data_IF_035564570128
#
_entry.id   IF_035564570128
#
_cell.length_a   1.000
_cell.length_b   1.000
_cell.length_c   1.000
_cell.angle_alpha   90.00
_cell.angle_beta   90.00
_cell.angle_gamma   90.00
#
_symmetry.space_group_name_H-M   'P 1'
#
loop_
_entity.id
_entity.type
_entity.pdbx_description
1 polymer ?
#
# COMPACT_ATOMS: atom_id res chain seq x y z
N UNK A 1 -16.56 -37.96 16.11
CA UNK A 1 -15.56 -37.11 16.39
C UNK A 1 -16.61 -35.97 15.35
N UNK A 2 -16.78 -34.57 15.86
CA UNK A 2 -17.14 -33.74 14.93
C UNK A 2 -17.01 -32.30 15.20
N UNK A 3 -16.61 -31.93 16.14
CA UNK A 3 -16.41 -30.19 16.81
C UNK A 3 -14.82 -29.77 16.22
N UNK A 4 -14.53 -30.70 16.41
CA UNK A 4 -12.61 -30.40 16.28
C UNK A 4 -12.49 -30.50 14.71
N UNK A 5 -13.37 -31.52 13.81
CA UNK A 5 -13.24 -31.59 12.52
C UNK A 5 -13.88 -29.95 11.70
N UNK A 6 -15.13 -29.37 12.01
CA UNK A 6 -15.39 -27.93 12.00
C UNK A 6 -14.30 -27.21 11.98
N UNK A 7 -13.51 -27.03 13.06
CA UNK A 7 -12.89 -26.07 13.12
C UNK A 7 -11.57 -26.14 12.09
N UNK A 8 -10.84 -27.45 11.64
CA UNK A 8 -9.74 -27.84 10.55
C UNK A 8 -10.92 -27.34 9.45
N UNK A 9 -11.36 -27.72 8.97
CA UNK A 9 -12.08 -27.29 7.64
C UNK A 9 -11.94 -25.83 7.63
N UNK A 10 -12.78 -25.07 8.34
CA UNK A 10 -12.67 -23.65 8.43
C UNK A 10 -11.11 -23.05 8.76
N UNK A 11 -10.22 -23.20 9.42
CA UNK A 11 -8.78 -23.12 9.41
C UNK A 11 -8.22 -23.12 7.99
N UNK A 12 -8.99 -24.46 7.21
CA UNK A 12 -8.31 -24.87 5.84
C UNK A 12 -8.45 -24.02 5.23
N UNK A 13 -9.96 -23.07 5.05
CA UNK A 13 -10.47 -22.40 3.97
C UNK A 13 -10.20 -21.32 4.42
N UNK A 14 -10.01 -20.70 5.55
CA UNK A 14 -8.93 -19.44 5.82
C UNK A 14 -7.74 -18.99 5.65
N UNK A 15 -6.72 -20.40 5.91
CA UNK A 15 -5.54 -20.24 5.10
C UNK A 15 -4.88 -20.23 3.59
N UNK A 16 -6.09 -21.05 3.34
CA UNK A 16 -6.33 -21.00 1.83
C UNK A 16 -6.35 -19.69 0.74
N UNK A 17 -7.12 -18.34 1.41
CA UNK A 17 -7.69 -17.51 0.98
C UNK A 17 -7.27 -16.18 1.74
N UNK A 18 -5.90 -16.67 2.52
CA UNK A 18 -5.45 -15.45 3.11
C UNK A 18 -6.14 -14.31 4.15
N UNK A 19 -6.55 -13.61 3.53
CA UNK A 19 -7.70 -12.24 4.02
C UNK A 19 -9.18 -12.66 3.95
N UNK A 20 -10.43 -12.49 4.90
CA UNK A 20 -11.61 -12.71 4.45
C UNK A 20 -12.26 -11.71 5.06
N UNK A 21 -13.78 -11.28 4.12
CA UNK A 21 -14.82 -10.38 4.80
C UNK A 21 -15.49 -11.01 5.14
N UNK A 22 -15.81 -10.42 6.94
CA UNK A 22 -16.53 -10.78 8.16
C UNK A 22 -17.77 -11.47 7.39
N UNK A 23 -18.36 -11.25 6.78
CA UNK A 23 -19.38 -11.99 5.93
C UNK A 23 -18.92 -13.23 5.55
N UNK A 24 -17.86 -13.20 4.59
CA UNK A 24 -17.71 -14.62 4.15
C UNK A 24 -17.09 -15.78 5.31
N UNK A 25 -16.13 -15.41 6.31
CA UNK A 25 -15.77 -15.97 6.82
C UNK A 25 -16.75 -16.47 8.22
N UNK A 26 -18.21 -15.89 8.02
CA UNK A 26 -19.24 -16.12 9.00
C UNK A 26 -19.97 -17.21 7.96
N UNK A 27 -19.95 -17.07 6.49
CA UNK A 27 -20.62 -17.93 5.41
C UNK A 27 -19.59 -19.46 6.04
N UNK A 28 -18.20 -19.09 5.87
CA UNK A 28 -17.11 -20.23 5.89
C UNK A 28 -17.57 -21.33 7.12
N UNK A 29 -17.72 -21.13 8.26
CA UNK A 29 -17.87 -21.11 9.32
C UNK A 29 -19.42 -22.38 8.87
N UNK A 30 -20.49 -21.68 8.55
CA UNK A 30 -21.96 -22.11 8.04
C UNK A 30 -21.41 -23.24 7.52
N UNK A 31 -20.87 -22.74 6.30
CA UNK A 31 -20.50 -24.60 5.47
C UNK A 31 -19.58 -25.48 5.78
N UNK A 32 -19.01 -25.31 7.19
CA UNK A 32 -18.21 -26.07 7.77
C UNK A 32 -18.52 -26.97 8.45
N UNK A 33 -19.78 -26.60 9.56
CA UNK A 33 -20.85 -27.32 10.14
C UNK A 33 -21.59 -28.26 9.28
N UNK A 34 -21.88 -27.55 7.84
CA UNK A 34 -22.71 -28.63 6.93
C UNK A 34 -22.06 -29.39 6.71
N UNK A 35 -20.88 -29.45 5.91
CA UNK A 35 -19.76 -30.37 5.17
C UNK A 35 -19.43 -31.63 6.33
N UNK A 36 -19.48 -30.91 7.85
CA UNK A 36 -19.41 -32.16 8.89
C UNK A 36 -20.32 -33.29 9.05
N UNK A 37 -21.69 -32.45 9.00
CA UNK A 37 -22.78 -32.87 9.07
C UNK A 37 -23.29 -34.12 7.68
N UNK A 38 -23.29 -33.57 6.50
CA UNK A 38 -22.89 -34.75 5.58
C UNK A 38 -21.93 -35.76 5.69
N UNK A 39 -20.79 -36.03 6.20
CA UNK A 39 -20.07 -37.13 6.57
C UNK A 39 -20.36 -37.50 7.51
N UNK A 40 -20.84 -36.95 8.46
CA UNK A 40 -21.55 -37.56 10.24
C UNK A 40 -22.67 -37.21 10.73
N UNK A 41 -23.94 -37.89 10.04
CA UNK A 41 -25.26 -37.18 10.43
C UNK A 41 -25.67 -37.40 11.56
N UNK A 42 -25.08 -38.36 12.90
CA UNK A 42 -24.93 -38.53 13.67
C UNK A 42 -23.87 -37.36 14.48
N UNK A 43 -23.47 -36.89 14.05
CA UNK A 43 -22.97 -35.68 14.84
C UNK A 43 -23.50 -34.42 15.29
N UNK A 44 -23.06 -34.57 16.89
CA UNK A 44 -23.83 -33.67 17.43
C UNK A 44 -22.65 -32.64 18.02
N UNK A 45 -23.46 -31.16 17.27
CA UNK A 45 -22.65 -30.36 17.02
C UNK A 45 -22.74 -29.27 18.53
N UNK A 46 -21.89 -28.56 18.47
CA UNK A 46 -21.96 -27.59 19.89
C UNK A 46 -22.96 -26.19 19.23
N UNK A 47 -24.16 -25.96 19.84
CA UNK A 47 -24.59 -24.96 19.67
C UNK A 47 -23.75 -23.32 19.84
N UNK A 48 -22.37 -23.03 19.69
CA UNK A 48 -21.65 -22.11 19.93
C UNK A 48 -22.08 -20.79 19.10
N UNK A 49 -22.24 -19.96 19.60
CA UNK A 49 -22.38 -18.35 18.94
C UNK A 49 -21.13 -18.37 18.40
N UNK A 50 -20.92 -17.43 17.33
CA UNK A 50 -19.82 -16.94 16.51
C UNK A 50 -18.34 -16.53 17.36
N UNK A 51 -18.63 -15.41 18.38
CA UNK A 51 -17.58 -15.82 19.48
C UNK A 51 -17.08 -16.38 20.47
N UNK A 52 -17.64 -17.44 20.88
CA UNK A 52 -17.47 -18.53 21.59
C UNK A 52 -16.72 -19.37 20.52
N UNK A 53 -17.42 -19.62 19.00
CA UNK A 53 -16.20 -20.42 18.17
C UNK A 53 -15.16 -19.76 17.82
N UNK A 54 -14.80 -18.51 17.72
CA UNK A 54 -13.71 -17.65 17.24
C UNK A 54 -12.52 -17.88 18.50
N UNK A 55 -13.21 -17.97 19.75
CA UNK A 55 -12.27 -17.97 20.87
C UNK A 55 -11.75 -19.47 21.03
N UNK A 56 -12.49 -20.56 20.63
CA UNK A 56 -12.07 -21.65 20.66
C UNK A 56 -10.98 -22.07 19.42
N UNK A 57 -11.25 -21.37 18.31
CA UNK A 57 -10.31 -21.72 17.42
C UNK A 57 -8.94 -21.01 17.10
N UNK A 58 -9.39 -19.75 18.12
CA UNK A 58 -7.64 -19.00 18.74
C UNK A 58 -6.91 -19.74 19.42
N UNK A 59 -8.11 -20.54 21.01
CA UNK A 59 -7.24 -21.41 21.25
C UNK A 59 -6.44 -22.11 21.28
N UNK A 60 -6.65 -22.92 19.55
CA UNK A 60 -6.59 -24.40 19.01
C UNK A 60 -4.93 -23.74 18.80
N UNK A 61 -5.09 -22.56 18.11
CA UNK A 61 -3.94 -22.18 16.89
C UNK A 61 -2.73 -21.55 17.52
N UNK A 62 -2.74 -21.11 18.80
CA UNK A 62 -2.20 -20.20 19.95
C UNK A 62 -0.59 -21.04 20.20
N UNK A 63 -0.33 -22.55 20.62
CA UNK A 63 0.46 -23.43 20.62
C UNK A 63 0.99 -23.18 19.49
N UNK A 64 0.64 -22.89 18.08
CA UNK A 64 1.17 -22.75 17.04
C UNK A 64 1.75 -20.83 17.33
N UNK A 65 1.88 -20.07 17.98
CA UNK A 65 2.30 -18.74 17.83
C UNK A 65 1.52 -18.42 16.67
N UNK A 66 -0.10 -18.37 16.54
CA UNK A 66 -0.85 -17.95 15.43
C UNK A 66 -2.45 -17.40 15.47
N UNK A 67 -2.93 -16.10 15.44
CA UNK A 67 -4.09 -16.25 15.58
C UNK A 67 -4.83 -15.79 14.62
N UNK A 68 -6.40 -15.97 14.64
CA UNK A 68 -7.27 -15.29 13.39
C UNK A 68 -7.45 -13.75 14.32
N UNK A 69 -6.92 -12.94 13.36
CA UNK A 69 -7.13 -11.26 13.89
C UNK A 69 -8.55 -10.73 13.12
N UNK A 70 -8.91 -9.98 13.90
CA UNK A 70 -10.14 -9.30 13.23
C UNK A 70 -9.18 -7.82 13.12
N UNK A 71 -9.33 -7.36 11.40
CA UNK A 71 -8.94 -5.50 11.28
C UNK A 71 -10.58 -5.16 10.78
N UNK A 72 -10.14 -3.51 10.24
CA UNK A 72 -11.25 -3.03 9.44
C UNK A 72 -10.11 -2.26 8.22
N UNK A 73 -10.67 -2.79 7.23
CA UNK A 73 -10.07 -1.96 6.26
C UNK A 73 -9.89 -0.31 6.25
N UNK A 74 -8.53 -0.37 6.01
CA UNK A 74 -8.70 1.42 6.16
C UNK A 74 -9.58 2.52 4.84
N UNK A 75 -9.58 2.04 3.77
CA UNK A 75 -10.30 2.19 2.91
C UNK A 75 -11.60 1.96 2.74
N UNK A 76 -12.29 0.57 3.58
CA UNK A 76 -13.89 0.24 3.09
C UNK A 76 -14.61 0.80 4.12
N UNK A 77 -14.12 0.86 5.83
CA UNK A 77 -14.32 0.43 6.84
C UNK A 77 -15.22 -0.82 7.32
N UNK A 78 -14.69 -1.74 6.29
CA UNK A 78 -15.54 -2.99 6.48
C UNK A 78 -14.46 -3.36 7.59
N UNK A 79 -15.04 -5.12 7.94
CA UNK A 79 -14.28 -5.98 8.88
C UNK A 79 -13.76 -7.01 8.46
N UNK A 80 -12.49 -7.34 8.57
CA UNK A 80 -11.64 -8.41 7.51
C UNK A 80 -11.36 -9.13 8.93
N UNK A 81 -10.78 -10.52 8.46
CA UNK A 81 -10.35 -11.64 9.49
C UNK A 81 -8.82 -12.34 8.60
N UNK A 82 -7.91 -12.42 9.20
CA UNK A 82 -6.83 -12.84 8.49
C UNK A 82 -6.34 -13.58 9.98
N UNK A 83 -5.64 -14.91 9.22
CA UNK A 83 -4.77 -15.58 10.37
C UNK A 83 -3.37 -14.92 10.20
N UNK A 84 -2.77 -14.35 11.52
CA UNK A 84 -1.37 -13.57 11.75
C UNK A 84 -0.62 -14.72 12.43
N UNK A 85 0.68 -14.74 12.29
CA UNK A 85 1.87 -15.43 13.12
C UNK A 85 1.95 -14.06 13.72
N UNK A 86 2.27 -14.42 15.33
CA UNK A 86 2.96 -13.96 16.59
C UNK A 86 3.76 -13.50 16.44
N UNK A 87 4.70 -14.42 15.73
CA UNK A 87 6.57 -14.22 15.84
C UNK A 87 7.00 -13.08 14.91
N UNK A 88 7.90 -12.29 15.82
CA UNK A 88 9.01 -11.02 15.01
C UNK A 88 9.13 -11.11 13.56
N UNK A 89 9.53 -12.73 12.92
CA UNK A 89 9.64 -12.86 11.91
C UNK A 89 9.37 -13.56 10.86
N UNK A 90 7.59 -12.48 10.60
CA UNK A 90 6.74 -12.27 9.68
C UNK A 90 7.28 -12.09 8.77
N UNK A 91 8.19 -11.68 8.13
CA UNK A 91 8.37 -11.62 7.10
C UNK A 91 9.00 -13.10 6.18
N UNK A 92 9.20 -14.17 7.51
CA UNK A 92 9.33 -15.41 6.98
C UNK A 92 8.60 -15.73 6.07
N UNK A 93 7.44 -15.69 6.41
CA UNK A 93 6.10 -15.73 5.44
C UNK A 93 6.41 -15.48 3.67
N UNK A 94 6.94 -14.37 3.25
CA UNK A 94 7.68 -14.50 2.47
C UNK A 94 8.74 -15.68 1.62
N UNK A 95 9.39 -16.04 2.68
CA UNK A 95 10.27 -16.56 2.52
C UNK A 95 10.38 -18.32 1.43
N UNK A 96 9.19 -18.67 1.72
CA UNK A 96 8.25 -19.40 0.91
C UNK A 96 7.93 -19.45 -0.39
N UNK A 97 7.62 -18.00 -0.55
CA UNK A 97 6.98 -17.80 -1.80
C UNK A 97 7.85 -17.40 -2.86
N UNK A 98 8.98 -16.34 -2.15
CA UNK A 98 9.83 -15.00 -2.55
C UNK A 98 11.17 -15.53 -2.43
N UNK A 99 12.42 -15.66 -4.03
CA UNK A 99 13.32 -15.52 -3.34
C UNK A 99 14.17 -14.07 -2.58
N UNK A 100 15.12 -14.48 -2.17
CA UNK A 100 16.34 -13.70 -1.29
C UNK A 100 15.91 -12.64 -2.01
N UNK A 101 16.35 -12.19 -3.19
CA UNK A 101 16.91 -11.25 -3.75
C UNK A 101 15.47 -10.09 -3.77
N UNK A 102 14.47 -10.90 -4.23
CA UNK A 102 12.48 -10.56 -3.91
C UNK A 102 12.64 -10.19 -3.02
N UNK A 103 13.18 -10.77 -1.20
CA UNK A 103 12.44 -10.45 0.03
C UNK A 103 13.76 -8.94 -0.04
N UNK A 104 15.07 -9.17 -0.32
CA UNK A 104 14.98 -7.75 -0.10
C UNK A 104 14.59 -6.41 -0.69
N UNK A 105 13.75 -7.10 -1.88
CA UNK A 105 13.11 -5.81 -2.74
C UNK A 105 12.26 -5.20 -1.72
N UNK A 106 11.61 -6.26 -1.28
CA UNK A 106 9.78 -5.99 -0.54
C UNK A 106 10.39 -5.30 0.61
N UNK A 107 11.56 -5.36 1.38
CA UNK A 107 11.76 -4.94 2.65
C UNK A 107 12.00 -3.30 2.03
N UNK A 108 12.76 -3.16 1.12
CA UNK A 108 12.89 -1.58 0.28
C UNK A 108 12.18 -1.02 0.11
N UNK A 109 11.10 -1.28 -0.14
CA UNK A 109 9.82 -1.18 -0.95
C UNK A 109 8.95 -0.40 0.56
N UNK A 110 8.72 -1.42 1.66
CA UNK A 110 8.26 -1.34 2.85
C UNK A 110 9.38 -0.06 3.17
N UNK A 111 10.55 0.13 3.43
CA UNK A 111 11.10 0.93 4.00
C UNK A 111 10.61 2.45 3.66
N UNK A 112 10.30 2.44 2.03
CA UNK A 112 10.32 3.71 1.13
C UNK A 112 8.93 3.91 1.24
N UNK A 113 7.89 3.24 1.62
CA UNK A 113 6.99 3.25 1.89
C UNK A 113 6.37 3.63 3.42
N UNK A 114 7.09 3.40 4.55
CA UNK A 114 7.16 3.65 6.09
C UNK A 114 7.89 5.23 6.04
N UNK A 115 8.81 5.53 5.39
CA UNK A 115 9.74 6.63 5.30
C UNK A 115 8.78 8.01 4.09
N UNK A 116 7.89 7.42 4.22
CA UNK A 116 7.41 8.48 2.84
C UNK A 116 6.95 9.77 3.53
N UNK A 117 7.35 11.01 2.89
CA UNK A 117 6.95 12.54 3.45
C UNK A 117 5.89 12.86 4.06
N UNK A 118 5.46 13.57 5.05
CA UNK A 118 3.76 14.03 5.00
C UNK A 118 3.36 12.50 5.75
N UNK A 119 3.76 11.15 5.89
CA UNK A 119 2.86 10.38 6.56
C UNK A 119 2.39 9.80 5.11
N UNK A 120 2.51 9.37 3.94
CA UNK A 120 2.27 9.37 2.53
C UNK A 120 1.92 8.16 2.33
N UNK A 121 2.52 7.25 3.11
CA UNK A 121 2.74 5.96 3.10
C UNK A 121 2.40 5.28 2.15
N UNK A 122 3.00 5.48 0.95
CA UNK A 122 2.71 5.37 -0.80
C UNK A 122 4.28 5.92 -1.49
N UNK A 123 4.45 4.89 -2.29
CA UNK A 123 5.63 5.19 -3.34
C UNK A 123 5.22 4.71 -5.09
N UNK A 124 5.65 5.68 -5.62
CA UNK A 124 5.33 5.37 -7.00
C UNK A 124 5.97 4.56 -7.56
N UNK A 125 5.29 4.07 -8.94
CA UNK A 125 5.53 2.88 -9.94
C UNK A 125 7.44 2.69 -10.03
N UNK A 126 7.80 4.50 -9.96
CA UNK A 126 9.17 4.82 -10.84
C UNK A 126 9.83 5.05 -9.87
N UNK A 127 9.55 5.52 -8.65
CA UNK A 127 10.33 5.34 -7.65
C UNK A 127 10.71 4.12 -6.97
N UNK A 128 9.40 2.77 -7.03
CA UNK A 128 9.80 1.54 -6.89
C UNK A 128 10.83 0.98 -7.86
N UNK A 129 10.29 1.11 -8.81
CA UNK A 129 11.59 0.63 -10.42
C UNK A 129 12.86 0.95 -10.17
N UNK A 130 13.27 2.26 -9.65
CA UNK A 130 14.48 2.66 -9.34
C UNK A 130 15.11 2.29 -7.96
N UNK A 131 14.14 1.77 -6.65
CA UNK A 131 14.76 1.08 -5.80
C UNK A 131 15.74 -0.28 -6.44
N UNK A 132 15.30 -0.95 -7.26
CA UNK A 132 15.51 -2.07 -7.93
C UNK A 132 17.63 -1.95 -7.69
N UNK A 133 17.91 -0.62 -8.87
CA UNK A 133 19.29 -0.22 -8.92
C UNK A 133 20.17 -0.20 -7.71
N UNK A 134 19.37 0.44 -6.44
CA UNK A 134 20.13 0.99 -5.14
C UNK A 134 20.61 -0.50 -4.54
N UNK A 135 19.75 -1.88 -4.69
CA UNK A 135 19.51 -3.12 -4.53
C UNK A 135 21.00 -3.76 -4.85
N UNK A 136 21.74 -3.25 -5.94
CA UNK A 136 22.65 -4.10 -6.23
C UNK A 136 24.01 -4.17 -5.34
N UNK A 137 24.72 -5.23 -5.17
CA UNK A 137 24.01 -6.83 -5.87
C UNK A 137 23.24 -7.62 -5.04
N UNK A 138 22.69 -7.25 -4.10
CA UNK A 138 21.90 -7.99 -3.13
C UNK A 138 20.53 -8.53 -3.58
N UNK A 139 19.83 -7.88 -4.86
CA UNK A 139 18.83 -8.31 -5.44
C UNK A 139 18.92 -9.04 -6.72
N UNK A 140 20.21 -8.90 -7.36
CA UNK A 140 20.64 -9.58 -8.83
C UNK A 140 19.11 -9.42 -9.27
N UNK A 141 18.83 -8.48 -9.40
CA UNK A 141 17.13 -8.37 -10.12
C UNK A 141 17.53 -7.15 -11.37
N UNK A 142 16.66 -7.81 -12.30
CA UNK A 142 16.31 -6.34 -13.51
C UNK A 142 15.61 -5.65 -12.91
N UNK A 143 15.12 -4.50 -13.96
CA UNK A 143 13.94 -3.54 -13.60
C UNK A 143 13.06 -4.19 -14.17
N UNK A 144 12.88 -5.34 -15.24
CA UNK A 144 12.13 -5.56 -16.38
C UNK A 144 11.55 -7.16 -14.75
N UNK A 145 12.40 -7.69 -14.22
CA UNK A 145 11.90 -8.67 -13.19
C UNK A 145 11.43 -7.98 -12.30
N UNK A 146 11.73 -6.68 -11.56
CA UNK A 146 11.24 -6.14 -10.10
C UNK A 146 9.35 -6.18 -10.61
N UNK A 147 9.31 -4.89 -12.17
CA UNK A 147 7.82 -4.81 -12.57
C UNK A 147 7.10 -6.10 -12.55
N UNK A 148 7.36 -7.17 -12.73
CA UNK A 148 6.89 -8.83 -12.29
C UNK A 148 6.28 -8.99 -11.10
N UNK A 149 7.61 -8.85 -10.41
CA UNK A 149 7.58 -9.28 -8.73
C UNK A 149 6.92 -8.04 -8.17
N UNK A 150 6.62 -7.39 -8.23
CA UNK A 150 5.73 -5.93 -8.27
C UNK A 150 3.91 -6.70 -8.34
N UNK A 151 3.64 -6.73 -9.49
CA UNK A 151 2.77 -7.07 -9.76
C UNK A 151 1.77 -8.15 -8.88
N UNK A 152 3.50 -9.52 -8.73
CA UNK A 152 3.07 -10.78 -7.44
C UNK A 152 2.83 -9.58 -6.23
N UNK A 153 3.25 -9.05 -5.82
CA UNK A 153 3.12 -8.41 -4.50
C UNK A 153 1.73 -8.05 -4.55
N UNK A 154 1.22 -7.49 -5.44
CA UNK A 154 -0.17 -6.98 -5.74
C UNK A 154 -1.21 -8.12 -5.31
N UNK A 155 -0.84 -8.83 -6.92
CA UNK A 155 -1.76 -10.58 -6.38
C UNK A 155 -1.87 -10.61 -4.97
N UNK A 156 -1.36 -11.37 -4.70
CA UNK A 156 -0.68 -12.21 -3.48
C UNK A 156 -1.11 -10.94 -2.52
N UNK A 157 -1.75 -9.73 -2.94
CA UNK A 157 -2.77 -8.80 -1.63
C UNK A 157 -1.39 -8.21 -0.57
N UNK A 158 -0.20 -7.95 -0.98
CA UNK A 158 1.11 -7.20 -0.77
C UNK A 158 0.84 -6.33 -0.50
N UNK A 159 0.71 -5.39 -1.79
CA UNK A 159 0.63 -3.96 -1.53
C UNK A 159 -0.45 -4.07 -2.51
N UNK A 160 -1.25 -2.41 -2.39
CA UNK A 160 -2.25 -2.28 -3.21
C UNK A 160 -1.70 -0.85 -3.79
N UNK A 161 -2.09 -0.92 -4.85
CA UNK A 161 -1.57 -0.42 -6.04
C UNK A 161 -2.87 0.87 -6.61
N UNK A 162 -2.76 2.28 -6.24
CA UNK A 162 -3.69 2.78 -6.96
C UNK A 162 -4.09 3.13 -8.02
N UNK A 163 -5.04 3.97 -8.50
CA UNK A 163 -5.23 4.57 -10.01
C UNK A 163 -4.08 5.97 -10.19
N UNK A 164 -3.21 6.28 -9.45
CA UNK A 164 -2.11 7.33 -9.54
C UNK A 164 -0.77 6.41 -10.01
N UNK A 165 -1.10 5.05 -10.05
CA UNK A 165 0.03 4.17 -10.08
C UNK A 165 1.26 4.48 -8.80
N UNK A 166 0.42 4.38 -8.06
CA UNK A 166 1.51 4.28 -5.96
C UNK A 166 0.67 3.15 -5.64
N UNK A 167 2.23 2.54 -5.33
CA UNK A 167 1.84 1.54 -4.46
C UNK A 167 2.19 1.55 -2.66
N UNK A 168 1.33 1.25 -1.92
CA UNK A 168 0.79 0.89 0.03
C UNK A 168 0.60 -0.43 0.06
N UNK A 169 0.59 -0.57 1.71
CA UNK A 169 0.81 -1.35 2.16
C UNK A 169 -0.82 -2.01 2.49
N UNK A 170 -1.42 -3.08 1.76
CA UNK A 170 -2.51 -3.62 2.04
C UNK A 170 -3.03 -4.21 3.33
N UNK A 171 -4.22 -4.51 4.09
CA UNK A 171 -4.85 -4.70 5.13
C UNK A 171 -4.15 -5.95 5.19
N UNK A 172 -3.55 -6.76 4.84
CA UNK A 172 -3.43 -7.91 4.76
C UNK A 172 -1.77 -7.73 5.21
N UNK A 173 -1.04 -7.06 4.45
CA UNK A 173 0.71 -6.61 5.25
C UNK A 173 0.71 -5.85 6.11
N UNK A 174 -0.15 -4.34 6.78
CA UNK A 174 -0.41 -3.98 8.35
C UNK A 174 -0.93 -4.93 9.31
N UNK A 175 -1.63 -6.42 8.86
CA UNK A 175 -2.05 -6.98 9.90
C UNK A 175 -0.70 -8.20 10.01
N UNK A 176 -0.28 -9.16 9.43
CA UNK A 176 0.81 -9.88 9.52
C UNK A 176 1.88 -9.32 9.79
N UNK A 177 2.68 -8.11 8.98
CA UNK A 177 3.57 -7.74 9.45
C UNK A 177 3.67 -6.70 10.79
N UNK A 178 2.20 -6.58 11.23
CA UNK A 178 2.18 -5.53 12.43
C UNK A 178 3.81 -5.70 13.10
N UNK A 179 3.89 -6.64 13.83
CA UNK A 179 5.11 -6.32 14.62
C UNK A 179 6.49 -5.98 13.87
N UNK A 180 6.92 -6.40 12.88
CA UNK A 180 7.97 -6.07 12.33
C UNK A 180 7.82 -4.68 11.80
N UNK A 181 6.64 -4.02 11.68
CA UNK A 181 6.51 -2.68 10.92
C UNK A 181 6.47 -2.25 12.46
N UNK A 182 6.19 -2.18 13.54
CA UNK A 182 6.43 -1.57 14.86
C UNK A 182 7.71 -1.08 15.15
N UNK A 183 8.61 -2.21 15.56
CA UNK A 183 9.70 -2.83 15.62
C UNK A 183 10.71 -2.03 14.49
N UNK A 184 10.68 -1.89 13.39
CA UNK A 184 11.31 -1.37 12.40
C UNK A 184 11.35 0.14 12.07
N UNK A 185 9.69 0.28 12.33
CA UNK A 185 9.71 1.97 11.98
C UNK A 185 8.93 2.75 13.11
N UNK A 186 9.18 2.79 14.53
CA UNK A 186 8.84 2.81 15.61
C UNK A 186 8.05 4.43 15.45
N UNK A 187 9.08 5.52 14.77
CA UNK A 187 8.54 6.99 14.62
C UNK A 187 7.73 7.04 13.66
N UNK A 188 7.58 5.96 12.97
CA UNK A 188 6.81 6.05 11.11
C UNK A 188 5.23 5.17 11.94
N UNK A 189 5.39 4.35 12.85
CA UNK A 189 4.60 3.50 12.85
C UNK A 189 3.11 4.11 13.74
N UNK A 190 1.99 4.78 12.81
CA UNK A 190 1.31 5.33 13.33
C UNK A 190 0.37 4.36 13.90
N UNK A 191 -0.50 4.75 14.94
CA UNK A 191 -1.64 4.50 15.22
C UNK A 191 -3.10 5.08 15.65
N UNK A 192 -3.96 4.61 15.19
CA UNK A 192 -5.18 5.49 15.43
C UNK A 192 -6.12 5.82 16.78
N UNK A 193 -6.16 7.05 17.27
CA UNK A 193 -6.32 7.14 18.42
C UNK A 193 -7.69 6.94 19.22
N UNK A 194 -8.52 6.50 17.95
CA UNK A 194 -10.27 5.58 18.53
C UNK A 194 -10.12 3.85 18.56
N UNK A 195 -9.80 3.68 17.69
CA UNK A 195 -9.58 1.75 17.51
C UNK A 195 -8.00 1.34 18.29
N UNK A 196 -6.92 2.38 17.94
CA UNK A 196 -5.33 1.55 18.69
C UNK A 196 -5.65 0.71 17.31
N UNK A 197 -6.10 0.15 15.94
CA UNK A 197 -5.30 -0.46 14.90
C UNK A 197 -4.36 0.77 14.41
N UNK A 198 -3.49 -0.15 13.92
CA UNK A 198 -2.46 0.72 12.88
C UNK A 198 -3.36 1.52 11.96
N UNK A 199 -2.51 2.77 11.47
CA UNK A 199 -2.82 3.74 10.94
C UNK A 199 -2.02 3.90 9.35
N UNK A 200 -2.15 3.85 8.20
CA UNK A 200 -1.72 4.33 7.22
C UNK A 200 -2.75 5.13 6.14
N UNK A 201 -3.70 5.20 6.70
CA UNK A 201 -4.72 6.15 5.40
C UNK A 201 -5.91 6.69 6.50
N UNK A 202 -5.77 7.80 6.51
CA UNK A 202 -6.91 8.60 7.03
C UNK A 202 -6.98 10.45 8.00
N UNK A 203 -6.66 10.69 8.59
CA UNK A 203 -6.96 12.03 9.09
C UNK A 203 -5.49 12.62 10.32
N UNK A 204 -5.34 13.50 10.02
CA UNK A 204 -4.57 13.75 11.04
C UNK A 204 -4.41 15.46 11.42
N UNK A 205 -4.07 15.69 12.91
CA UNK A 205 -4.48 17.04 13.45
C UNK A 205 -3.49 18.18 12.73
N UNK A 206 -4.01 19.10 12.57
CA UNK A 206 -2.62 20.06 11.93
C UNK A 206 -2.54 20.94 12.86
N UNK A 207 -3.07 20.53 13.93
CA UNK A 207 -1.97 21.42 15.69
C UNK A 207 -0.67 21.39 15.35
N UNK A 208 -0.04 22.04 15.91
CA UNK A 208 1.81 22.13 16.32
C UNK A 208 2.09 20.74 17.07
N UNK A 209 2.94 20.35 17.05
CA UNK A 209 3.24 19.19 17.84
C UNK A 209 2.06 18.22 18.20
N UNK A 210 0.66 18.23 17.56
CA UNK A 210 -0.61 16.68 17.69
C UNK A 210 0.17 15.78 17.13
N UNK A 211 0.11 14.60 17.97
CA UNK A 211 0.24 13.43 17.69
C UNK A 211 -0.98 12.81 17.05
N UNK A 212 -2.55 13.11 17.61
CA UNK A 212 -3.31 12.69 16.92
C UNK A 212 -3.63 12.34 15.55
N UNK A 213 -3.67 11.09 15.20
CA UNK A 213 -4.36 10.70 14.07
C UNK A 213 -5.40 9.46 14.02
N UNK A 214 -6.38 9.70 12.81
CA UNK A 214 -7.45 8.96 13.05
C UNK A 214 -7.91 8.15 11.45
N UNK A 215 -8.11 6.80 11.48
CA UNK A 215 -9.07 6.24 10.45
C UNK A 215 -10.26 7.57 10.16
N UNK A 216 -10.45 7.20 8.67
CA UNK A 216 -11.72 8.31 8.19
C UNK A 216 -12.73 7.91 8.63
N UNK A 217 -13.41 6.90 9.11
CA UNK A 217 -14.41 6.03 9.78
C UNK A 217 -14.36 5.95 11.00
N UNK A 218 -13.07 6.52 11.48
CA UNK A 218 -13.10 6.49 13.23
C UNK A 218 -13.20 7.89 13.05
N UNK A 219 -13.00 8.72 12.82
CA UNK A 219 -13.17 10.30 12.44
C UNK A 219 -14.68 10.78 12.49
N UNK A 220 -15.22 9.80 11.04
CA UNK A 220 -16.14 9.86 10.89
C UNK A 220 -17.83 9.67 12.32
N UNK A 221 -17.29 8.68 12.92
CA UNK A 221 -17.78 8.15 14.36
C UNK A 221 -17.53 9.03 15.53
N UNK A 222 -16.67 9.53 15.28
CA UNK A 222 -16.25 10.76 16.56
C UNK A 222 -17.01 11.90 16.56
N UNK A 223 -17.02 12.32 15.24
CA UNK A 223 -17.84 13.57 15.04
C UNK A 223 -19.11 13.28 14.83
N UNK A 224 -20.11 12.16 14.73
CA UNK A 224 -21.22 12.01 14.60
C UNK A 224 -21.33 11.41 16.25
N UNK A 225 -20.86 10.93 17.33
CA UNK A 225 -21.06 10.96 18.47
C UNK A 225 -21.42 11.73 20.00
N UNK A 226 -20.49 12.25 19.35
CA UNK A 226 -20.41 13.38 20.69
C UNK A 226 -20.17 15.20 20.25
N UNK A 227 -20.52 16.08 21.25
CA UNK A 227 -20.84 17.53 20.72
C UNK A 227 -19.05 18.37 20.84
N UNK A 228 -18.13 17.61 20.81
CA UNK A 228 -16.78 17.79 20.65
C UNK A 228 -16.43 17.49 19.66
N UNK A 229 -16.46 18.23 18.46
CA UNK A 229 -15.62 18.51 17.43
C UNK A 229 -13.80 19.32 17.81
N UNK A 230 -13.54 18.89 18.89
CA UNK A 230 -12.52 19.16 19.59
C UNK A 230 -11.49 17.77 19.49
N UNK A 231 -10.05 17.94 18.88
CA UNK A 231 -9.31 16.59 18.85
C UNK A 231 -8.72 16.59 20.20
N UNK A 232 -9.03 14.99 20.63
CA UNK A 232 -8.69 14.52 21.93
C UNK A 232 -7.33 15.11 22.47
N UNK A 233 -6.46 14.87 21.45
CA UNK A 233 -4.69 15.14 22.37
C UNK A 233 -4.94 16.77 22.51
N UNK A 234 -5.06 17.71 21.67
CA UNK A 234 -4.37 18.87 21.96
C UNK A 234 -5.70 19.75 22.08
N UNK A 235 -7.24 19.45 21.92
CA UNK A 235 -8.48 20.26 22.13
C UNK A 235 -8.71 21.53 20.98
N UNK A 236 -7.77 21.65 20.06
CA UNK A 236 -8.09 21.91 18.92
C UNK A 236 -9.91 21.60 18.21
N UNK A 237 -10.40 22.77 17.56
CA UNK A 237 -11.85 23.04 17.12
C UNK A 237 -11.58 21.97 15.78
N UNK A 238 -11.84 21.22 15.09
CA UNK A 238 -12.08 20.91 13.73
C UNK A 238 -13.28 21.14 13.08
N UNK A 239 -14.49 21.76 13.18
CA UNK A 239 -15.86 22.14 12.91
C UNK A 239 -15.44 22.52 11.23
N UNK A 240 -14.25 23.25 11.01
CA UNK A 240 -13.58 23.62 9.79
C UNK A 240 -12.95 22.26 8.76
N UNK A 241 -13.12 22.06 7.89
CA UNK A 241 -12.49 20.85 7.41
C UNK A 241 -11.78 21.33 6.80
N UNK A 242 -11.04 22.74 6.96
CA UNK A 242 -9.36 22.69 6.65
C UNK A 242 -8.27 23.01 7.77
N UNK A 243 -8.86 21.81 9.04
CA UNK A 243 -8.00 21.74 9.94
C UNK A 243 -7.44 20.47 10.22
N UNK A 244 -7.62 19.47 9.09
CA UNK A 244 -7.07 18.21 9.35
C UNK A 244 -6.26 18.03 8.08
N UNK A 245 -5.06 17.45 8.44
CA UNK A 245 -3.94 16.87 6.96
C UNK A 245 -4.72 15.92 6.24
N UNK A 246 -4.49 15.20 5.33
CA UNK A 246 -5.07 13.79 4.85
C UNK A 246 -3.68 12.97 5.10
N UNK A 247 -3.49 11.58 5.79
CA UNK A 247 -3.07 10.49 5.73
C UNK A 247 -3.10 9.77 4.41
N UNK A 248 -1.47 9.10 4.38
CA UNK A 248 -2.03 7.99 3.45
C UNK A 248 -1.67 8.51 1.29
N UNK A 249 -2.23 8.40 0.47
CA UNK A 249 -1.39 8.76 -1.17
C UNK A 249 -2.37 10.16 -0.78
N UNK A 250 -3.21 10.93 -0.44
CA UNK A 250 -3.99 11.62 -0.31
C UNK A 250 -2.98 13.54 0.20
N UNK A 251 -2.12 12.78 0.78
CA UNK A 251 -1.07 13.49 1.42
C UNK A 251 -0.14 13.82 -0.18
N UNK A 252 -0.05 13.14 -0.52
CA UNK A 252 1.77 13.11 -1.73
C UNK A 252 1.01 14.29 -2.03
N UNK A 253 2.41 15.16 -2.69
CA UNK A 253 3.13 16.27 -3.47
C UNK A 253 3.49 15.65 -5.04
N UNK A 254 3.48 16.60 -5.61
CA UNK A 254 4.48 16.55 -6.63
C UNK A 254 5.94 16.90 -6.81
N UNK A 255 6.53 15.82 -7.57
CA UNK A 255 8.06 15.69 -7.32
C UNK A 255 8.47 15.33 -6.02
N UNK A 256 7.89 13.96 -5.05
CA UNK A 256 8.37 13.79 -3.96
C UNK A 256 8.80 12.62 -3.96
N UNK A 257 8.42 12.01 -5.33
CA UNK A 257 9.61 10.77 -5.02
C UNK A 257 10.84 10.63 -5.63
N UNK A 258 11.69 12.11 -5.73
CA UNK A 258 12.46 12.40 -6.54
C UNK A 258 13.85 11.49 -5.71
N UNK A 259 14.10 11.78 -4.65
CA UNK A 259 15.23 10.97 -3.46
C UNK A 259 14.66 10.12 -2.58
N UNK A 260 15.15 8.70 -2.92
CA UNK A 260 15.83 7.68 -2.14
C UNK A 260 15.91 7.94 -0.60
N UNK A 261 15.17 7.83 0.09
CA UNK A 261 15.48 7.55 1.83
C UNK A 261 15.35 6.43 2.07
N UNK A 262 17.14 6.69 3.39
CA UNK A 262 17.27 5.08 3.87
C UNK A 262 17.16 5.51 5.91
N UNK A 263 17.36 4.74 6.60
CA UNK A 263 17.29 4.93 7.68
C UNK A 263 18.67 5.35 8.03
N UNK A 264 19.02 6.63 8.87
CA UNK A 264 20.11 6.29 9.27
C UNK A 264 20.14 5.76 10.73
N UNK A 265 20.71 4.68 10.61
CA UNK A 265 21.16 3.82 11.22
C UNK A 265 22.35 4.59 12.41
N UNK A 266 21.50 5.18 13.51
CA UNK A 266 22.78 5.53 14.58
C UNK A 266 23.34 3.94 15.32
N UNK A 267 24.52 3.60 14.73
CA UNK A 267 24.96 2.26 16.08
C UNK A 267 25.63 3.37 17.47
N UNK A 268 24.67 2.62 18.31
CA UNK A 268 25.51 2.88 19.55
C UNK A 268 26.16 2.39 19.84
N UNK A 269 27.32 2.72 19.56
CA UNK A 269 28.89 2.30 20.34
C UNK A 269 29.38 1.23 20.44
N UNK A 270 30.70 1.46 19.33
CA UNK A 270 32.24 0.68 19.75
C UNK A 270 32.79 1.81 19.20
N UNK A 271 33.64 2.69 20.00
CA UNK A 271 34.67 3.35 19.72
C UNK A 271 35.65 2.98 18.28
N UNK A 272 36.31 3.47 17.33
CA UNK A 272 36.99 3.38 16.33
C UNK A 272 37.11 4.92 15.79
N UNK A 273 37.92 6.20 15.98
CA UNK A 273 38.04 7.35 15.54
C UNK A 273 38.57 7.34 13.61
N UNK A 274 38.03 8.63 13.24
CA UNK A 274 37.50 8.45 11.57
C UNK A 274 39.17 8.68 10.92
N UNK A 275 39.07 7.88 9.62
CA UNK A 275 40.28 8.58 8.92
C UNK A 275 39.73 9.09 7.73
N UNK A 276 39.78 10.62 7.84
CA UNK A 276 38.83 11.60 6.44
C UNK A 276 40.00 11.19 5.29
N UNK A 277 38.88 11.24 4.30
CA UNK A 277 39.60 11.21 2.93
C UNK A 277 38.49 12.14 1.92
N UNK A 278 38.04 13.06 1.96
CA UNK A 278 37.12 13.52 0.94
C UNK A 278 37.72 13.54 -0.39
N UNK A 279 37.06 13.12 -1.66
CA UNK A 279 36.96 13.87 -3.02
C UNK A 279 35.75 13.99 -3.33
N UNK A 280 35.37 15.29 -3.13
CA UNK A 280 34.18 16.10 -4.29
C UNK A 280 34.40 16.04 -5.30
N UNK A 281 33.89 15.39 -6.51
CA UNK A 281 34.46 15.86 -7.64
C UNK A 281 33.12 16.56 -8.00
N UNK A 282 32.70 17.99 -8.31
CA UNK A 282 32.13 19.01 -8.98
C UNK A 282 32.51 19.08 -10.35
N UNK A 283 31.93 18.33 -11.55
CA UNK A 283 32.09 18.67 -12.79
C UNK A 283 31.26 19.81 -13.10
N UNK A 284 31.53 21.44 -13.32
CA UNK A 284 31.00 22.48 -13.82
C UNK A 284 31.88 23.07 -14.53
N UNK A 285 31.97 22.68 -15.91
CA UNK A 285 33.17 23.68 -16.81
C UNK A 285 31.78 24.41 -18.08
N UNK A 286 31.92 25.88 -17.60
CA UNK A 286 31.62 26.85 -19.09
C UNK A 286 32.64 27.26 -18.79
N UNK A 287 32.84 27.66 -20.00
CA UNK A 287 34.18 28.71 -20.97
C UNK A 287 34.19 28.62 -22.33
N UNK A 288 33.97 30.03 -22.72
CA UNK A 288 34.11 29.94 -24.42
C UNK A 288 34.56 30.65 -25.02
N UNK A 289 34.25 30.87 -26.38
CA UNK A 289 35.25 31.51 -27.12
C UNK A 289 36.41 30.79 -27.90
N UNK A 290 36.41 30.50 -28.82
CA UNK A 290 36.68 31.71 -30.29
C UNK A 290 36.67 31.26 -31.63
N UNK A 291 36.03 32.51 -31.89
CA UNK A 291 35.39 32.72 -33.28
C UNK A 291 36.96 32.31 -34.82
N UNK A 292 36.96 31.85 -35.75
CA UNK A 292 37.14 32.15 -36.77
C UNK A 292 36.80 31.27 -38.08
N UNK A 293 36.71 32.37 -38.81
CA UNK A 293 35.63 32.29 -40.18
C UNK A 293 36.95 31.68 -41.47
N UNK A 294 36.08 31.13 -41.96
CA UNK A 294 36.29 30.84 -43.59
C UNK A 294 34.97 30.82 -44.75
N UNK A 295 34.75 31.85 -45.50
CA UNK A 295 34.33 31.37 -46.36
C UNK A 295 34.42 31.10 -47.90
N UNK A 296 33.28 30.72 -48.09
CA UNK A 296 33.07 30.57 -50.05
C UNK A 296 32.05 30.20 -50.54
N UNK A 297 30.97 30.89 -51.18
CA UNK A 297 30.43 30.84 -52.76
C UNK A 297 29.78 29.30 -52.56
N UNK A 298 28.55 29.80 -52.80
CA UNK A 298 27.64 29.86 -53.71
C UNK A 298 27.15 28.85 -55.15
N UNK A 299 26.24 28.42 -55.05
CA UNK A 299 25.21 28.32 -56.02
C UNK A 299 23.84 27.91 -55.95
N UNK A 300 22.98 28.96 -56.21
CA UNK A 300 21.43 28.62 -56.05
C UNK A 300 21.21 27.47 -57.63
N UNK A 301 20.42 26.25 -57.66
CA UNK A 301 19.55 25.25 -58.03
C UNK A 301 18.44 25.07 -57.89
N UNK A 302 17.10 25.38 -58.12
CA UNK A 302 15.78 24.99 -57.48
C UNK A 302 15.66 23.78 -58.18
N UNK A 303 15.05 22.56 -57.48
CA UNK A 303 14.05 21.47 -58.26
C UNK A 303 13.21 20.91 -57.08
N UNK A 304 12.26 20.74 -57.59
CA UNK A 304 11.03 19.56 -56.90
C UNK A 304 10.98 18.75 -57.89
N UNK A 305 11.24 17.57 -56.83
CA UNK A 305 10.16 16.31 -57.35
C UNK A 305 9.78 15.49 -55.72
N UNK A 306 8.46 15.44 -55.72
CA UNK A 306 7.62 14.41 -56.28
C UNK A 306 7.95 13.16 -55.69
N UNK A 307 6.88 12.92 -54.33
CA UNK A 307 6.79 11.33 -54.23
C UNK A 307 5.42 11.41 -54.03
N UNK A 308 4.70 10.64 -55.31
CA UNK A 308 3.05 9.48 -55.07
C UNK A 308 2.75 9.03 -53.97
N UNK A 309 1.52 9.11 -53.71
CA UNK A 309 1.37 7.75 -52.76
C UNK A 309 -0.49 8.20 -53.37
N UNK A 310 -0.66 7.48 -54.41
CA UNK A 310 -2.34 7.20 -54.64
C UNK A 310 -3.27 6.63 -53.79
N UNK A 311 -3.94 7.50 -52.91
CA UNK A 311 -5.85 7.18 -53.28
C UNK A 311 -6.05 5.87 -53.14
N UNK A 312 -6.53 5.33 -51.84
CA UNK A 312 -8.28 4.73 -52.26
C UNK A 312 -8.86 5.43 -50.95
N UNK A 313 -10.33 6.21 -51.64
CA UNK A 313 -11.94 6.43 -51.35
C UNK A 313 -12.49 5.65 -50.76
N UNK A 314 -13.41 5.88 -50.08
CA UNK A 314 -14.62 6.99 -49.89
C UNK A 314 -15.00 6.42 -49.05
N UNK A 315 -16.25 7.42 -48.21
CA UNK A 315 -17.11 8.79 -48.28
C UNK A 315 -18.19 8.75 -47.30
N UNK A 316 -18.41 9.83 -46.73
CA UNK A 316 -19.49 10.47 -46.39
C UNK A 316 -19.55 10.34 -44.89
N UNK A 317 -19.70 11.35 -43.80
CA UNK A 317 -20.07 11.75 -43.17
C UNK A 317 -21.22 12.74 -43.53
N UNK A 318 -22.40 13.21 -43.07
CA UNK A 318 -23.26 14.26 -42.66
C UNK A 318 -23.48 14.33 -40.81
N UNK A 319 -23.53 15.65 -40.46
CA UNK A 319 -23.91 16.03 -39.13
C UNK A 319 -25.25 16.45 -39.16
N UNK A 320 -25.92 16.27 -38.17
CA UNK A 320 -26.56 17.05 -36.81
C UNK A 320 -27.25 18.33 -37.39
N UNK A 321 -28.74 17.98 -36.63
CA UNK A 321 -29.81 18.79 -36.31
C UNK A 321 -30.25 19.07 -34.92
N UNK A 322 -29.95 20.73 -34.51
CA UNK A 322 -30.17 20.78 -33.50
C UNK A 322 -31.66 20.81 -32.96
N UNK A 323 -31.95 20.53 -31.95
CA UNK A 323 -33.20 20.88 -31.42
C UNK A 323 -33.45 21.74 -29.86
N UNK A 324 -33.89 22.64 -30.05
CA UNK A 324 -34.49 23.85 -29.15
C UNK A 324 -35.69 23.27 -28.43
N UNK A 325 -35.69 23.60 -27.44
CA UNK A 325 -36.79 23.78 -26.12
C UNK A 325 -38.06 24.58 -26.82
N UNK A 326 -38.93 23.79 -26.22
CA UNK A 326 -40.59 24.28 -26.46
C UNK A 326 -41.48 23.89 -25.13
N UNK A 327 -41.88 24.91 -24.96
CA UNK A 327 -43.19 24.52 -23.41
C UNK A 327 -44.42 23.93 -24.16
N UNK A 328 -45.40 23.09 -23.33
CA UNK A 328 -46.22 23.43 -22.87
C UNK A 328 -47.45 22.03 -22.00
N UNK A 329 -48.05 22.32 -21.11
CA UNK A 329 -49.19 22.00 -20.76
C UNK A 329 -50.08 20.59 -21.28
N UNK A 330 -50.27 19.64 -20.56
CA UNK A 330 -51.08 19.28 -20.08
C UNK A 330 -51.56 18.31 -19.46
#
# INVERSE_FOLDING_TARGET
MSAKDVQKIFLQSVLSRGVLSEKLTKALWEKSKETVLTVYPDAMLPDDDWNAFLAKVNKSIDPLEMELKQMRDETTGRDLFAMVNLKDDAVAQLATEYTAGEIVYFKALVEQIMLAPRESYSISSLAALREVSSLKPKSNMSKTQAEVVLGSFVANGWFLRSKRGRYSLSPRSLLELEGYLKNAYPDEFLTCELCKDPLTRGYACKAANCTVRMHAYCFTRFMAAKRAHTCPGCGKDWREAKDMTPVGEAAVRDGEDGKRRVRRVVESGSDEEPDAQESEEEEDQLETSSRKDDAKEEEDEDSKMQVDEEEEEEDDTPKAKKSTRGSRRK
#
